data_IF_543343898016
#
_entry.id   IF_543343898016
#
_cell.length_a   1.000
_cell.length_b   1.000
_cell.length_c   1.000
_cell.angle_alpha   90.00
_cell.angle_beta   90.00
_cell.angle_gamma   90.00
#
_symmetry.space_group_name_H-M   'P 1'
#
loop_
_entity.id
_entity.type
_entity.pdbx_description
1 polymer ?
#
# COMPACT_ATOMS: atom_id res chain seq x y z
N UNK A 1 15.04 15.09 23.86
CA UNK A 1 15.04 14.23 22.50
C UNK A 1 13.71 15.08 21.13
N UNK A 2 13.05 15.50 21.72
CA UNK A 2 11.68 16.00 20.94
C UNK A 2 12.26 16.91 20.19
N UNK A 3 12.78 18.64 20.78
CA UNK A 3 13.00 19.41 20.15
C UNK A 3 14.08 19.40 19.26
N UNK A 4 15.11 18.50 19.18
CA UNK A 4 15.86 18.06 17.87
C UNK A 4 15.51 17.46 17.04
N UNK A 5 14.49 16.62 17.36
CA UNK A 5 13.70 15.69 15.88
C UNK A 5 13.09 17.41 15.30
N UNK A 6 12.16 18.12 15.90
CA UNK A 6 11.35 19.32 15.43
C UNK A 6 12.73 20.31 14.89
N UNK A 7 13.74 20.07 15.24
CA UNK A 7 14.26 21.10 14.19
C UNK A 7 15.17 20.64 13.21
N UNK A 8 15.14 19.28 13.21
CA UNK A 8 16.09 18.79 12.13
C UNK A 8 14.89 18.45 10.80
N UNK A 9 13.72 18.07 11.30
CA UNK A 9 12.11 18.53 10.20
C UNK A 9 11.79 19.63 9.61
N UNK A 10 12.29 20.77 10.50
CA UNK A 10 11.94 22.36 10.14
C UNK A 10 13.08 22.24 8.77
N UNK A 11 14.55 22.35 8.85
CA UNK A 11 15.76 22.08 8.45
C UNK A 11 15.26 21.37 7.49
N UNK A 12 14.74 20.45 6.56
CA UNK A 12 14.61 19.57 6.25
C UNK A 12 13.28 20.13 4.89
N UNK A 13 12.99 20.78 5.42
CA UNK A 13 11.52 21.17 4.79
C UNK A 13 11.40 22.16 4.29
N UNK A 14 12.61 23.12 4.69
CA UNK A 14 13.30 24.40 4.69
C UNK A 14 13.89 24.66 3.28
N UNK A 15 14.90 23.30 3.99
CA UNK A 15 16.19 22.69 2.32
C UNK A 15 15.26 22.16 1.46
N UNK A 16 14.21 21.16 1.29
CA UNK A 16 13.80 21.23 0.12
C UNK A 16 13.25 22.10 -0.67
N UNK A 17 12.04 22.96 0.19
CA UNK A 17 11.14 24.44 -0.67
C UNK A 17 12.72 25.17 -1.02
N UNK A 18 13.95 25.50 -0.96
CA UNK A 18 14.82 26.34 -1.27
C UNK A 18 15.48 25.37 -2.55
N UNK A 19 15.75 24.10 -2.69
CA UNK A 19 15.98 23.34 -3.86
C UNK A 19 14.83 23.23 -4.67
N UNK A 20 13.43 23.13 -4.21
CA UNK A 20 12.31 23.47 -5.63
C UNK A 20 12.34 24.99 -6.44
N UNK A 21 12.74 25.67 -5.47
CA UNK A 21 12.31 27.28 -6.16
C UNK A 21 14.09 27.32 -7.31
N UNK A 22 15.32 26.50 -7.26
CA UNK A 22 16.30 26.73 -7.72
C UNK A 22 16.80 25.52 -8.54
N UNK A 23 15.60 24.63 -8.64
CA UNK A 23 15.96 23.49 -9.59
C UNK A 23 16.75 23.51 -10.60
N UNK A 24 17.83 23.58 -10.75
CA UNK A 24 18.56 22.26 -11.72
C UNK A 24 18.03 20.79 -12.18
N UNK A 25 18.26 20.04 -12.87
CA UNK A 25 18.02 19.24 -13.47
C UNK A 25 18.82 17.70 -12.29
N UNK A 26 19.76 18.11 -11.85
CA UNK A 26 20.43 17.14 -11.18
C UNK A 26 19.78 16.74 -9.72
N UNK A 27 19.31 17.71 -8.62
CA UNK A 27 19.04 16.89 -7.86
C UNK A 27 17.51 16.49 -7.52
N UNK A 28 16.79 16.44 -8.24
CA UNK A 28 15.47 16.10 -8.60
C UNK A 28 14.58 14.48 -7.76
N UNK A 29 15.95 13.37 -7.68
CA UNK A 29 15.95 12.36 -6.54
C UNK A 29 15.75 12.16 -5.67
N UNK A 30 16.93 13.22 -5.37
CA UNK A 30 17.23 13.83 -4.05
C UNK A 30 16.01 14.59 -2.99
N UNK A 31 15.33 15.44 -3.75
CA UNK A 31 14.08 15.99 -4.06
C UNK A 31 13.18 14.88 -3.48
N UNK A 32 12.49 14.24 -4.50
CA UNK A 32 11.72 13.17 -4.46
C UNK A 32 11.74 12.49 -3.29
N UNK A 33 13.12 11.73 -2.41
CA UNK A 33 13.04 10.96 -1.82
C UNK A 33 13.50 11.76 -0.24
N UNK A 34 13.51 12.45 -0.55
CA UNK A 34 13.24 13.45 1.01
C UNK A 34 12.13 13.84 1.01
N UNK A 35 11.17 14.29 0.16
CA UNK A 35 9.46 14.16 0.18
C UNK A 35 8.75 13.07 0.50
N UNK A 36 9.08 12.18 -0.27
CA UNK A 36 8.69 10.83 0.66
C UNK A 36 9.14 10.29 1.64
N UNK A 37 10.27 10.59 2.39
CA UNK A 37 10.80 10.26 3.76
C UNK A 37 10.21 11.51 5.03
N UNK A 38 9.83 12.84 4.09
CA UNK A 38 8.98 13.42 5.67
C UNK A 38 7.15 13.37 5.32
N UNK A 39 7.20 13.17 3.67
CA UNK A 39 5.85 12.38 4.20
C UNK A 39 5.06 11.02 5.20
N UNK A 40 6.29 10.22 5.05
CA UNK A 40 6.93 8.86 6.15
C UNK A 40 6.76 10.00 7.66
N UNK A 41 7.67 10.37 7.93
CA UNK A 41 7.57 10.91 8.88
C UNK A 41 6.35 12.02 9.84
N UNK A 42 5.44 12.24 8.52
CA UNK A 42 4.46 13.36 9.45
C UNK A 42 4.02 13.48 10.49
N UNK A 43 3.84 14.18 11.29
CA UNK A 43 3.69 14.11 12.37
C UNK A 43 1.53 14.64 12.37
N UNK A 44 1.67 15.09 11.34
CA UNK A 44 -0.53 15.50 11.16
C UNK A 44 -0.80 15.37 10.00
N UNK A 45 -1.76 15.11 9.43
CA UNK A 45 -2.56 14.72 8.31
C UNK A 45 -2.11 16.04 7.36
N UNK A 46 -2.25 17.23 7.81
CA UNK A 46 -1.98 18.55 6.84
C UNK A 46 -0.12 18.83 6.47
N UNK A 47 0.65 17.94 7.14
CA UNK A 47 2.09 17.58 7.09
C UNK A 47 2.23 16.66 5.68
N UNK A 48 1.12 15.81 6.42
CA UNK A 48 1.60 14.46 5.39
C UNK A 48 1.34 14.69 3.78
N UNK A 49 -0.42 15.91 3.85
CA UNK A 49 -0.83 16.08 2.40
C UNK A 49 0.70 17.14 1.97
N UNK A 50 0.42 18.02 2.28
CA UNK A 50 1.51 19.08 2.00
C UNK A 50 3.11 18.33 1.38
N UNK A 51 3.29 17.44 2.30
CA UNK A 51 4.36 16.62 1.83
C UNK A 51 4.11 15.33 0.55
N UNK A 52 2.77 15.07 0.17
CA UNK A 52 2.82 14.47 -0.57
C UNK A 52 2.40 15.21 -1.69
N UNK A 53 1.71 16.78 -1.56
CA UNK A 53 2.15 17.20 -2.92
C UNK A 53 3.13 17.53 -3.54
N UNK A 54 3.93 17.65 -2.65
CA UNK A 54 5.56 17.75 -2.91
C UNK A 54 5.91 16.66 -3.75
N UNK A 55 6.17 15.23 -3.24
CA UNK A 55 5.93 14.16 -3.91
C UNK A 55 5.39 14.27 -5.54
N UNK A 56 3.89 14.73 -5.74
CA UNK A 56 3.44 14.59 -7.04
C UNK A 56 4.01 15.72 -8.16
N UNK A 57 4.52 17.09 -7.26
CA UNK A 57 4.93 18.51 -8.30
C UNK A 57 6.41 17.64 -8.68
N UNK A 58 6.85 17.06 -8.26
CA UNK A 58 8.55 16.36 -8.45
C UNK A 58 7.98 15.55 -9.49
N UNK A 59 7.22 14.71 -9.22
CA UNK A 59 6.95 13.38 -10.15
C UNK A 59 6.77 13.77 -11.90
N UNK A 60 5.86 15.16 -11.47
CA UNK A 60 4.72 15.66 -12.59
C UNK A 60 5.92 16.37 -13.31
N UNK A 61 7.27 17.36 -12.75
CA UNK A 61 8.13 17.97 -13.64
C UNK A 61 9.53 17.55 -13.71
N UNK A 62 9.39 16.15 -13.08
CA UNK A 62 10.44 15.12 -13.43
C UNK A 62 9.55 14.07 -15.04
N UNK A 63 8.38 14.22 -15.12
CA UNK A 63 7.95 13.66 -16.51
C UNK A 63 8.08 14.66 -17.06
N UNK A 64 7.47 15.75 -17.10
CA UNK A 64 7.54 16.76 -18.38
C UNK A 64 9.00 17.20 -19.13
N UNK A 65 10.08 17.00 -17.91
CA UNK A 65 11.30 16.98 -18.67
C UNK A 65 12.31 15.94 -19.29
N UNK A 66 11.55 14.78 -19.18
CA UNK A 66 11.72 13.12 -19.94
C UNK A 66 12.99 12.74 -18.56
N UNK A 67 12.89 12.89 -17.14
CA UNK A 67 13.84 12.77 -16.26
C UNK A 67 13.50 11.42 -15.70
N UNK A 68 14.21 10.74 -16.02
CA UNK A 68 14.33 9.12 -15.64
C UNK A 68 15.14 8.63 -14.25
N UNK A 69 14.96 8.12 -13.64
CA UNK A 69 15.60 7.53 -12.33
C UNK A 69 14.83 6.36 -11.59
N UNK A 70 14.86 5.60 -10.89
CA UNK A 70 14.63 4.08 -10.84
C UNK A 70 13.78 4.49 -9.63
N UNK A 71 14.12 5.39 -8.59
CA UNK A 71 13.48 5.92 -7.48
C UNK A 71 11.86 6.53 -8.24
N UNK A 72 12.21 7.04 -9.96
CA UNK A 72 10.48 7.56 -9.98
C UNK A 72 9.83 6.78 -10.76
N UNK A 73 10.84 5.23 -11.20
CA UNK A 73 10.40 4.28 -11.55
C UNK A 73 9.70 2.82 -10.57
N UNK A 74 9.74 3.44 -9.93
CA UNK A 74 9.00 3.03 -8.44
C UNK A 74 8.13 3.22 -8.40
N UNK A 75 7.76 4.83 -8.45
CA UNK A 75 6.44 5.14 -7.85
C UNK A 75 5.46 5.66 -9.23
N UNK A 76 5.89 5.67 -10.10
CA UNK A 76 5.49 5.93 -11.53
C UNK A 76 5.18 4.55 -12.22
N UNK A 77 4.39 4.33 -12.48
CA UNK A 77 4.33 3.04 -14.03
C UNK A 77 4.94 3.57 -15.32
N UNK A 78 5.82 3.07 -15.63
CA UNK A 78 6.05 3.49 -17.43
C UNK A 78 5.42 3.16 -18.16
N UNK A 79 4.25 2.42 -17.94
CA UNK A 79 3.54 1.70 -18.99
C UNK A 79 2.32 2.69 -18.97
N UNK A 80 1.88 3.62 -20.14
CA UNK A 80 1.38 4.78 -20.42
C UNK A 80 0.06 4.21 -20.01
N UNK A 81 -0.59 6.08 -19.70
CA UNK A 81 -1.61 6.08 -18.52
C UNK A 81 -3.24 5.93 -19.94
N UNK A 82 -2.57 5.59 -21.06
CA UNK A 82 -3.99 5.29 -21.98
C UNK A 82 -4.47 3.80 -21.44
N UNK A 83 -5.56 3.47 -21.07
CA UNK A 83 -6.27 1.88 -21.31
C UNK A 83 -5.86 1.69 -22.97
N UNK A 84 -5.44 2.05 -23.86
CA UNK A 84 -5.60 1.83 -24.96
C UNK A 84 -4.69 0.75 -25.75
N UNK A 85 -5.31 -0.73 -25.05
CA UNK A 85 -4.41 -1.44 -24.91
C UNK A 85 -4.71 -2.81 -24.35
N UNK A 86 -6.01 -3.48 -24.53
CA UNK A 86 -6.24 -4.73 -23.79
C UNK A 86 -6.18 -4.96 -22.41
N UNK A 87 -6.19 -4.27 -21.13
CA UNK A 87 -5.69 -4.45 -19.92
C UNK A 87 -7.32 -3.46 -19.35
N UNK A 88 -8.81 -3.77 -19.44
CA UNK A 88 -9.60 -2.79 -18.88
C UNK A 88 -9.73 -3.60 -17.48
N UNK A 89 -8.29 -2.76 -16.23
CA UNK A 89 -9.21 -2.88 -14.73
C UNK A 89 -10.58 -2.25 -14.56
N UNK A 90 -11.49 -3.35 -14.59
CA UNK A 90 -12.95 -3.03 -14.33
C UNK A 90 -12.99 -3.12 -12.89
N UNK A 91 -13.18 -1.75 -12.18
CA UNK A 91 -12.97 -1.77 -10.49
C UNK A 91 -14.15 -1.98 -9.94
N UNK A 92 -14.64 -2.95 -9.16
CA UNK A 92 -15.75 -3.25 -8.87
C UNK A 92 -17.17 -1.97 -8.39
N UNK A 93 -18.41 -2.14 -8.29
CA UNK A 93 -19.39 -0.93 -8.11
C UNK A 93 -18.63 -0.77 -6.20
N UNK A 94 -19.00 0.26 -5.81
CA UNK A 94 -18.21 0.29 -4.08
C UNK A 94 -18.01 -0.38 -3.80
N UNK A 95 -16.44 0.44 -4.35
CA UNK A 95 -14.87 -0.72 -3.38
C UNK A 95 -14.54 -0.99 -2.46
N UNK A 96 -14.36 0.25 -1.80
CA UNK A 96 -14.23 0.15 -0.41
C UNK A 96 -15.59 -0.35 0.50
N UNK A 97 -17.04 -0.71 -0.03
CA UNK A 97 -17.32 -1.39 0.62
C UNK A 97 -17.34 -3.28 0.39
N UNK A 98 -16.74 -3.24 -0.95
CA UNK A 98 -16.25 -4.61 -1.10
C UNK A 98 -15.35 -4.80 -0.35
N UNK A 99 -13.93 -4.41 -0.38
CA UNK A 99 -13.08 -4.16 0.58
C UNK A 99 -13.36 -4.21 1.92
N UNK A 100 -14.28 -3.46 2.12
CA UNK A 100 -14.78 -3.92 3.84
C UNK A 100 -15.36 -5.31 4.07
N UNK A 101 -16.23 -5.99 2.84
CA UNK A 101 -16.95 -6.95 3.09
C UNK A 101 -15.47 -8.38 3.21
N UNK A 102 -14.91 -8.29 2.17
CA UNK A 102 -13.82 -9.27 2.55
C UNK A 102 -12.83 -9.18 4.01
N UNK A 103 -12.08 -7.84 3.88
CA UNK A 103 -11.49 -7.75 5.56
C UNK A 103 -12.03 -8.31 6.67
N UNK A 104 -13.82 -7.96 6.94
CA UNK A 104 -14.82 -8.98 7.46
C UNK A 104 -14.89 -10.21 7.86
N UNK A 105 -15.03 -10.84 6.63
CA UNK A 105 -14.52 -12.35 6.15
C UNK A 105 -13.36 -13.00 6.32
N UNK A 106 -12.49 -12.49 6.00
CA UNK A 106 -10.87 -12.94 6.26
C UNK A 106 -10.81 -12.43 8.26
N UNK A 107 -11.56 -11.50 9.05
CA UNK A 107 -11.76 -11.57 10.86
C UNK A 107 -12.12 -12.44 11.01
N UNK A 108 -13.65 -12.88 10.39
CA UNK A 108 -14.38 -13.53 11.19
C UNK A 108 -14.12 -15.42 11.18
N UNK A 109 -13.01 -15.26 9.91
CA UNK A 109 -11.93 -16.71 9.95
C UNK A 109 -11.48 -17.02 10.43
N UNK A 110 -10.04 -15.39 10.67
CA UNK A 110 -9.35 -15.77 11.75
C UNK A 110 -9.61 -16.03 13.24
N UNK A 111 -10.68 -15.51 13.58
CA UNK A 111 -10.89 -16.03 15.02
C UNK A 111 -11.20 -17.73 15.50
N UNK A 112 -11.61 -18.39 14.33
CA UNK A 112 -11.11 -19.74 14.80
C UNK A 112 -10.08 -20.67 14.61
N UNK A 113 -8.78 -19.69 14.33
CA UNK A 113 -7.80 -19.90 13.87
C UNK A 113 -6.99 -19.64 15.08
N UNK A 114 -5.40 -20.24 15.23
CA UNK A 114 -4.31 -20.06 15.57
C UNK A 114 -3.26 -19.19 15.06
N UNK A 115 -3.53 -17.92 14.72
CA UNK A 115 -2.62 -17.07 14.57
C UNK A 115 -2.33 -15.72 15.51
N UNK A 116 -1.37 -15.30 15.23
CA UNK A 116 -0.67 -14.68 16.75
C UNK A 116 -1.59 -12.91 16.69
N UNK A 117 -1.43 -12.69 17.92
CA UNK A 117 -2.70 -11.37 17.90
C UNK A 117 -2.34 -9.98 18.24
N UNK A 118 -1.18 -10.17 17.26
CA UNK A 118 -0.52 -9.13 16.41
C UNK A 118 -1.40 -8.66 15.31
N UNK A 119 -1.00 -9.67 14.55
CA UNK A 119 -1.74 -10.26 13.10
C UNK A 119 -3.18 -9.93 12.96
N UNK A 120 -4.13 -10.04 14.24
CA UNK A 120 -5.51 -10.27 14.49
C UNK A 120 -6.13 -8.92 14.90
N UNK A 121 -5.02 -7.83 15.45
CA UNK A 121 -4.96 -6.90 15.60
C UNK A 121 -5.08 -5.83 14.70
N UNK A 122 -3.78 -6.12 13.29
CA UNK A 122 -3.59 -5.34 12.53
C UNK A 122 -4.58 -5.60 11.14
N UNK A 123 -5.31 -6.72 11.19
CA UNK A 123 -6.51 -6.90 10.56
C UNK A 123 -7.45 -6.42 11.16
N UNK A 124 -7.87 -5.75 12.00
CA UNK A 124 -8.97 -5.22 13.27
C UNK A 124 -8.58 -3.56 12.86
N UNK A 125 -7.71 -3.25 12.79
CA UNK A 125 -7.20 -2.20 12.20
C UNK A 125 -7.32 -1.64 10.79
N UNK A 126 -6.58 -2.21 10.27
CA UNK A 126 -7.47 -2.45 8.40
C UNK A 126 -8.67 -1.91 8.04
N UNK A 127 -9.28 -3.07 8.53
CA UNK A 127 -10.73 -3.70 9.21
C UNK A 127 -11.63 -2.15 9.19
N UNK A 128 -11.01 -1.76 10.33
CA UNK A 128 -12.01 -0.38 10.93
C UNK A 128 -11.72 0.92 9.72
N UNK A 129 -10.21 0.70 9.42
CA UNK A 129 -10.12 2.11 8.19
C UNK A 129 -10.67 1.92 7.15
N UNK A 130 -11.27 0.79 6.60
CA UNK A 130 -11.69 1.06 5.18
C UNK A 130 -12.81 1.10 5.66
N UNK A 131 -13.71 0.49 6.83
CA UNK A 131 -15.10 0.60 6.89
C UNK A 131 -15.44 2.28 7.47
N UNK A 132 -14.72 2.73 7.98
CA UNK A 132 -14.80 4.22 8.44
C UNK A 132 -14.45 5.27 6.72
N UNK A 133 -13.60 4.25 6.01
CA UNK A 133 -13.93 5.22 4.84
C UNK A 133 -15.02 5.19 3.90
N UNK A 134 -15.32 3.85 3.96
CA UNK A 134 -16.81 3.22 3.68
C UNK A 134 -17.96 4.27 3.64
N UNK A 135 -18.15 4.44 5.43
CA UNK A 135 -19.18 5.60 5.70
C UNK A 135 -19.09 6.91 5.14
N UNK A 136 -18.03 6.92 4.52
CA UNK A 136 -17.86 8.74 4.70
C UNK A 136 -18.34 9.21 3.03
N UNK A 137 -18.85 10.35 2.79
CA UNK A 137 -19.38 10.76 1.36
C UNK A 137 -17.91 11.30 0.82
N UNK A 138 -17.47 10.72 0.00
CA UNK A 138 -16.19 11.24 -0.72
C UNK A 138 -16.35 11.79 -1.96
N UNK A 139 -17.43 12.07 -2.01
CA UNK A 139 -18.00 12.67 -3.62
C UNK A 139 -17.41 14.21 -3.52
N UNK A 140 -16.93 14.88 -4.60
CA UNK A 140 -16.24 16.25 -4.54
C UNK A 140 -15.08 16.44 -3.36
N UNK A 141 -14.54 15.74 -3.22
CA UNK A 141 -13.68 15.96 -2.01
C UNK A 141 -12.08 16.77 -2.54
N UNK A 142 -11.77 18.07 -1.76
CA UNK A 142 -10.72 18.64 -2.57
C UNK A 142 -9.46 17.49 -2.51
N UNK A 143 -8.36 17.59 -3.34
CA UNK A 143 -7.07 16.81 -3.58
C UNK A 143 -6.78 16.57 -2.25
N UNK A 144 -6.56 18.04 -1.49
CA UNK A 144 -5.69 17.74 -0.28
C UNK A 144 -6.39 16.55 0.65
N UNK A 145 -7.69 16.98 0.91
CA UNK A 145 -8.29 15.81 2.16
C UNK A 145 -8.06 14.20 1.53
N UNK A 146 -8.19 14.43 0.10
CA UNK A 146 -8.13 13.05 -0.43
C UNK A 146 -6.79 12.34 -0.01
N UNK A 147 -6.18 13.35 -0.42
CA UNK A 147 -4.38 12.78 0.63
C UNK A 147 -4.48 12.54 1.96
N UNK A 148 -5.17 13.89 2.51
CA UNK A 148 -5.51 13.14 4.08
C UNK A 148 -5.84 11.82 4.88
N UNK A 149 -6.68 11.41 4.08
CA UNK A 149 -7.41 10.09 4.33
C UNK A 149 -6.55 9.03 4.06
N UNK A 150 -5.67 9.11 3.92
CA UNK A 150 -4.20 7.90 3.84
C UNK A 150 -3.50 7.99 4.73
N UNK A 151 -3.38 9.17 5.74
CA UNK A 151 -2.70 9.51 6.61
C UNK A 151 -3.01 8.74 7.99
N UNK A 152 -4.36 7.77 8.23
CA UNK A 152 -3.90 6.44 9.05
C UNK A 152 -3.79 5.29 8.87
N UNK A 153 -3.44 4.91 7.22
CA UNK A 153 -2.94 3.96 6.81
C UNK A 153 -1.84 3.59 6.45
N UNK A 154 -0.96 4.92 6.27
CA UNK A 154 0.76 4.62 6.00
C UNK A 154 1.40 4.26 7.45
N UNK A 155 0.90 4.01 8.35
CA UNK A 155 1.11 4.36 9.80
C UNK A 155 1.10 2.59 10.39
N UNK A 156 0.91 1.99 8.90
CA UNK A 156 0.85 0.26 9.17
C UNK A 156 2.05 -0.25 9.97
N UNK A 157 2.90 -0.15 9.53
CA UNK A 157 4.58 -0.81 10.26
C UNK A 157 4.45 -0.62 11.78
N UNK A 158 3.43 0.32 12.52
CA UNK A 158 3.05 0.09 13.58
C UNK A 158 2.37 -0.73 14.85
N UNK A 159 1.49 -1.09 13.03
CA UNK A 159 0.85 -2.49 13.35
C UNK A 159 1.28 -4.09 13.61
N UNK A 160 2.05 -3.79 13.16
CA UNK A 160 3.33 -4.97 12.74
C UNK A 160 4.50 -4.96 12.31
N UNK A 161 5.45 -4.31 13.57
CA UNK A 161 6.41 -4.35 13.61
C UNK A 161 7.27 -5.01 12.89
N UNK A 162 6.93 -6.37 13.30
CA UNK A 162 7.87 -7.39 12.72
C UNK A 162 7.91 -7.92 11.19
N UNK A 163 7.14 -7.27 10.89
CA UNK A 163 6.16 -7.74 9.28
C UNK A 163 7.19 -7.82 7.95
N UNK A 164 8.88 -7.08 8.05
CA UNK A 164 9.50 -7.05 7.06
C UNK A 164 10.20 -8.73 7.05
N UNK A 165 10.76 -8.16 8.75
CA UNK A 165 11.26 -9.75 8.98
C UNK A 165 10.82 -10.86 8.80
N UNK A 166 9.51 -11.01 9.14
CA UNK A 166 8.92 -12.03 8.61
C UNK A 166 8.33 -12.23 7.65
N UNK A 167 8.27 -11.81 7.05
CA UNK A 167 7.99 -11.47 5.21
C UNK A 167 9.14 -12.26 4.42
N UNK A 168 10.40 -11.72 5.22
CA UNK A 168 11.70 -12.43 4.49
C UNK A 168 11.72 -13.81 4.83
N UNK A 169 11.25 -14.11 5.97
CA UNK A 169 11.03 -15.59 6.09
C UNK A 169 10.42 -16.14 5.49
N UNK A 170 9.51 -15.87 4.71
CA UNK A 170 8.14 -16.18 3.99
C UNK A 170 6.70 -16.67 5.00
N UNK A 171 6.54 -15.67 5.87
CA UNK A 171 6.20 -16.07 6.57
C UNK A 171 4.39 -15.67 6.12
N UNK A 172 3.30 -16.28 5.73
CA UNK A 172 1.99 -16.51 5.03
C UNK A 172 1.37 -15.95 5.68
N UNK A 173 1.51 -15.71 6.93
CA UNK A 173 0.40 -14.75 7.37
C UNK A 173 0.51 -13.04 7.38
N UNK A 174 1.67 -13.08 7.50
CA UNK A 174 2.30 -11.42 6.93
C UNK A 174 1.86 -11.43 5.69
N UNK A 175 2.23 -12.51 4.59
CA UNK A 175 1.81 -12.14 2.86
C UNK A 175 0.19 -12.11 2.80
N UNK A 176 -0.42 -12.66 3.93
CA UNK A 176 -2.08 -12.49 3.86
C UNK A 176 -2.23 -11.12 4.51
N UNK A 177 -1.70 -10.32 5.55
CA UNK A 177 -1.78 -8.93 5.53
C UNK A 177 -1.54 -8.23 4.47
N UNK A 178 -0.03 -8.30 4.02
CA UNK A 178 0.48 -7.33 2.80
C UNK A 178 -0.69 -7.48 1.10
N UNK A 179 -1.48 -8.57 1.14
CA UNK A 179 -2.39 -8.64 0.25
C UNK A 179 -3.26 -7.91 0.20
N UNK A 180 -3.97 -7.75 1.84
CA UNK A 180 -5.21 -7.33 2.10
C UNK A 180 -4.73 -6.08 2.68
N UNK A 181 -3.39 -5.47 2.48
CA UNK A 181 -3.07 -4.01 2.55
C UNK A 181 -3.01 -3.23 1.35
N UNK A 182 -2.50 -4.00 0.08
CA UNK A 182 -2.46 -3.77 -1.00
C UNK A 182 -3.95 -3.51 -1.98
N UNK A 183 -4.60 -4.65 -1.48
CA UNK A 183 -5.75 -4.30 -1.93
C UNK A 183 -6.99 -3.60 -1.55
N UNK A 184 -6.66 -2.82 -0.16
CA UNK A 184 -7.38 -1.22 0.23
C UNK A 184 -6.81 -0.48 -0.77
N UNK A 185 -5.53 -0.35 -0.68
CA UNK A 185 -5.04 0.93 -1.73
C UNK A 185 -5.90 0.70 -3.20
N UNK A 186 -6.11 -0.55 -4.05
CA UNK A 186 -6.55 -0.77 -4.56
C UNK A 186 -8.26 -0.27 -4.94
N UNK A 187 -9.29 -0.48 -3.55
CA UNK A 187 -10.48 -0.01 -3.29
C UNK A 187 -9.98 1.44 -3.03
N UNK A 188 -9.50 1.91 -2.83
CA UNK A 188 -9.46 3.70 -2.54
C UNK A 188 -9.02 4.28 -4.00
N UNK A 189 -8.09 4.22 -4.59
CA UNK A 189 -7.47 4.63 -5.81
C UNK A 189 -9.00 5.30 -7.11
N UNK A 190 -9.91 4.58 -7.34
CA UNK A 190 -11.10 4.88 -8.08
C UNK A 190 -12.25 6.38 -6.57
N UNK A 191 -11.99 6.37 -5.31
CA UNK A 191 -12.66 6.74 -5.08
C UNK A 191 -12.12 8.34 -4.04
N UNK A 192 -10.76 8.17 -4.48
CA UNK A 192 -9.59 8.96 -3.78
C UNK A 192 -8.40 9.12 -4.93
N UNK A 193 -8.58 9.82 -6.34
CA UNK A 193 -7.84 9.74 -7.32
C UNK A 193 -7.05 10.36 -6.90
N UNK A 194 -6.50 11.53 -6.41
CA UNK A 194 -5.43 12.09 -6.08
C UNK A 194 -4.57 11.47 -5.06
N UNK A 195 -4.82 9.94 -4.99
CA UNK A 195 -3.73 9.18 -4.10
C UNK A 195 -2.93 8.12 -4.98
N UNK A 196 -3.49 8.42 -6.50
CA UNK A 196 -2.68 7.80 -7.58
C UNK A 196 -1.62 7.31 -7.31
N UNK A 197 -0.89 8.82 -7.22
CA UNK A 197 0.66 9.50 -7.66
C UNK A 197 1.42 8.95 -6.81
N UNK A 198 1.89 8.29 -5.89
CA UNK A 198 2.76 7.96 -5.20
C UNK A 198 3.08 6.72 -5.27
N UNK A 199 2.03 5.73 -5.33
CA UNK A 199 2.74 3.86 -5.50
C UNK A 199 1.60 3.84 -6.21
N UNK A 200 1.88 3.58 -7.45
CA UNK A 200 1.46 2.92 -8.69
C UNK A 200 0.42 1.86 -8.69
N UNK A 201 -0.50 2.23 -8.81
CA UNK A 201 -2.20 0.89 -8.76
C UNK A 201 -2.17 -0.44 -9.18
N UNK A 202 -1.00 -0.29 -10.10
CA UNK A 202 -0.80 -1.37 -11.32
C UNK A 202 0.19 -2.59 -10.43
N UNK A 203 1.16 -1.86 -10.18
CA UNK A 203 2.21 -2.27 -9.26
C UNK A 203 1.59 -3.22 -7.57
N UNK A 204 0.46 -1.93 -7.37
CA UNK A 204 -0.24 -3.03 -6.12
C UNK A 204 -0.55 -4.53 -6.43
N UNK A 205 -1.67 -4.36 -7.58
CA UNK A 205 -2.27 -5.83 -8.28
C UNK A 205 -0.81 -6.93 -8.22
N UNK A 206 0.11 -6.24 -8.95
CA UNK A 206 1.42 -7.61 -8.88
C UNK A 206 2.12 -7.60 -7.46
N UNK A 207 2.02 -7.17 -6.97
CA UNK A 207 1.91 -7.67 -5.21
C UNK A 207 1.37 -8.38 -4.72
N UNK A 208 0.08 -8.26 -4.81
CA UNK A 208 -0.89 -9.28 -4.82
C UNK A 208 -0.49 -10.59 -5.31
N UNK A 209 -0.78 -10.65 -6.45
CA UNK A 209 -0.23 -11.88 -7.31
C UNK A 209 1.09 -12.70 -6.77
N UNK A 210 2.12 -11.88 -6.62
CA UNK A 210 3.47 -12.42 -6.26
C UNK A 210 3.59 -12.76 -4.78
N UNK A 211 2.36 -12.50 -4.03
CA UNK A 211 2.09 -12.48 -2.63
C UNK A 211 1.33 -14.09 -2.71
N UNK A 212 0.48 -14.33 -3.44
CA UNK A 212 -0.21 -15.08 -3.91
C UNK A 212 0.60 -16.15 -4.29
N UNK A 213 1.28 -16.22 -5.27
CA UNK A 213 2.34 -17.44 -5.26
C UNK A 213 3.00 -17.90 -4.59
N UNK A 214 4.26 -17.05 -4.50
CA UNK A 214 4.65 -17.46 -2.73
C UNK A 214 3.99 -18.65 -1.90
N UNK A 215 2.27 -17.81 -1.37
CA UNK A 215 1.90 -18.66 -0.16
C UNK A 215 1.34 -20.23 -0.87
N UNK A 216 1.47 -20.22 -2.89
CA UNK A 216 0.97 -21.16 -3.62
C UNK A 216 2.42 -22.32 -3.31
N UNK A 217 3.39 -21.69 -3.43
CA UNK A 217 4.75 -22.49 -3.69
C UNK A 217 5.61 -23.03 -2.22
N UNK A 218 4.75 -22.23 -1.22
CA UNK A 218 5.23 -22.85 -0.06
C UNK A 218 4.85 -24.44 0.72
N UNK A 219 3.69 -24.26 -0.28
CA UNK A 219 2.42 -25.58 -0.46
C UNK A 219 3.88 -26.58 -0.93
N UNK A 220 4.21 -26.92 -1.92
CA UNK A 220 5.37 -27.70 -2.48
C UNK A 220 6.45 -27.68 -2.04
N UNK A 221 7.00 -26.51 -1.43
CA UNK A 221 8.13 -27.25 -0.74
C UNK A 221 8.25 -28.08 0.78
N UNK A 222 6.84 -28.51 0.97
CA UNK A 222 6.59 -29.47 2.33
C UNK A 222 7.20 -30.75 2.45
N UNK A 223 9.06 -30.64 2.42
CA UNK A 223 9.96 -30.98 2.97
C UNK A 223 11.49 -30.63 3.28
N UNK A 224 10.51 -29.72 4.66
CA UNK A 224 12.02 -29.62 5.79
C UNK A 224 11.23 -29.85 6.88
N UNK A 225 12.45 -30.77 7.39
CA UNK A 225 12.39 -31.35 9.03
C UNK A 225 12.72 -30.36 10.34
N UNK A 226 11.36 -29.63 10.33
CA UNK A 226 10.60 -29.62 11.40
C UNK A 226 9.29 -28.84 11.85
N UNK A 227 8.98 -28.47 13.24
CA UNK A 227 7.91 -28.76 13.20
C UNK A 227 6.18 -29.27 12.94
N UNK A 228 5.30 -29.40 13.70
CA UNK A 228 4.95 -30.51 13.84
C UNK A 228 3.35 -30.10 12.41
N UNK A 229 3.36 -31.11 11.65
CA UNK A 229 3.02 -30.80 10.47
C UNK A 229 1.28 -30.13 10.44
N UNK A 230 0.45 -31.08 11.04
CA UNK A 230 -0.91 -31.17 10.93
C UNK A 230 -1.86 -29.85 11.02
N UNK A 231 -1.10 -29.02 12.09
CA UNK A 231 -2.26 -28.12 12.06
C UNK A 231 -1.01 -26.68 11.29
N UNK A 232 0.15 -26.96 10.76
CA UNK A 232 0.14 -25.72 10.19
C UNK A 232 0.36 -25.95 8.16
N UNK A 233 -0.46 -27.54 7.95
CA UNK A 233 -0.98 -27.60 6.58
C UNK A 233 -2.23 -27.04 6.34
N UNK A 234 -3.24 -27.31 7.79
CA UNK A 234 -4.69 -26.93 7.90
C UNK A 234 -4.49 -25.30 7.81
N UNK A 235 -3.38 -24.55 8.39
CA UNK A 235 -3.25 -22.88 9.08
C UNK A 235 -3.05 -22.29 7.84
N UNK A 236 -1.94 -22.89 6.58
CA UNK A 236 -1.93 -22.67 4.95
C UNK A 236 -2.48 -22.90 4.23
N UNK A 237 -3.69 -24.31 4.10
CA UNK A 237 -4.78 -24.12 3.62
C UNK A 237 -5.94 -23.11 3.74
N UNK A 238 -6.08 -22.88 5.06
CA UNK A 238 -7.16 -21.50 5.12
C UNK A 238 -6.04 -20.12 4.81
N UNK A 239 -5.23 -19.96 4.90
CA UNK A 239 -4.62 -18.76 4.37
C UNK A 239 -4.29 -18.42 3.02
N UNK A 240 -4.82 -19.56 2.42
CA UNK A 240 -4.59 -19.79 0.80
C UNK A 240 -5.96 -19.31 0.88
N UNK A 241 -7.30 -19.95 1.41
CA UNK A 241 -8.38 -19.65 0.95
C UNK A 241 -8.78 -18.12 1.28
N UNK A 242 -8.27 -17.57 2.39
CA UNK A 242 -8.37 -16.24 2.36
C UNK A 242 -7.91 -15.34 1.32
N UNK A 243 -6.92 -15.57 0.56
CA UNK A 243 -6.04 -15.29 -0.15
C UNK A 243 -7.15 -14.65 -1.29
N UNK A 244 -8.17 -15.98 -1.39
CA UNK A 244 -9.21 -15.37 -2.66
C UNK A 244 -9.81 -13.93 -2.43
N UNK A 245 -9.61 -13.66 -1.02
CA UNK A 245 -10.40 -12.15 -1.15
C UNK A 245 -9.34 -11.29 -1.69
N UNK A 246 -7.95 -10.82 -1.40
CA UNK A 246 -7.61 -9.91 -2.05
C UNK A 246 -7.35 -10.35 -3.43
N UNK A 247 -7.20 -11.58 -3.85
CA UNK A 247 -7.02 -11.81 -5.55
C UNK A 247 -8.65 -11.73 -6.21
N UNK A 248 -9.57 -11.87 -5.67
CA UNK A 248 -10.33 -10.72 -6.51
C UNK A 248 -10.38 -9.72 -7.20
N UNK A 249 -9.26 -8.78 -6.38
CA UNK A 249 -9.18 -7.53 -6.92
C UNK A 249 -7.90 -7.20 -7.75
N UNK A 250 -6.95 -8.44 -8.02
CA UNK A 250 -5.91 -8.79 -9.17
C UNK A 250 -6.95 -9.46 -10.57
N UNK A 251 -6.61 -9.24 -11.64
CA UNK A 251 -6.86 -9.41 -13.14
C UNK A 251 -7.46 -11.03 -13.09
N UNK A 252 -8.45 -10.99 -13.97
CA UNK A 252 -8.83 -12.04 -14.43
C UNK A 252 -8.50 -12.28 -15.80
N UNK A 253 -7.47 -12.95 -16.43
CA UNK A 253 -7.73 -12.79 -17.71
C UNK A 253 -8.61 -13.39 -18.21
N UNK A 254 -9.74 -13.14 -18.82
CA UNK A 254 -10.54 -13.27 -19.62
C UNK A 254 -9.65 -13.98 -21.27
N UNK A 255 -9.18 -14.52 -21.63
CA UNK A 255 -8.79 -14.98 -22.62
C UNK A 255 -10.33 -15.47 -23.31
N UNK A 256 -10.74 -14.48 -24.00
CA UNK A 256 -11.38 -14.64 -25.48
C UNK A 256 -10.63 -15.35 -26.30
#
# INVERSE_FOLDING_TARGET
>A
MAHASFEYRYLAIRGLRQNLENTEAQNLVGVLAASLVLSWQAPSSDEYSHTMQGVKTVLEFMNANEHHSDLRSLLVSSEDLHPSGDLSFSFPDRPLVKASEVLKTILKKLQSFQVDDEFKRSMRELSSYVSSLAMRPLTNTPAEYQLQALYPIRNWMYWIPSAFQRLAQGDPVVMLFFACYEMTHLAIAPVLPATNTPLSILKRARIIENLDRQITDLERRSHIPAFNLAGQTQTLGMLKALMAGPRSWIYTHTNT
#
